data_IF_300242521777
#
_entry.id   IF_300242521777
#
_cell.length_a   1.000
_cell.length_b   1.000
_cell.length_c   1.000
_cell.angle_alpha   90.00
_cell.angle_beta   90.00
_cell.angle_gamma   90.00
#
_symmetry.space_group_name_H-M   'P 1'
#
loop_
_entity.id
_entity.type
_entity.pdbx_description
1 polymer ?
#
# COMPACT_ATOMS: atom_id res chain seq x y z
N UNK A 1 37.50 16.49 6.75
CA UNK A 1 36.25 16.86 6.06
C UNK A 1 35.31 15.83 7.31
N UNK A 2 34.94 16.70 7.96
CA UNK A 2 33.54 15.27 8.90
C UNK A 2 32.29 15.71 8.52
N UNK A 3 31.96 16.27 7.81
CA UNK A 3 30.43 16.83 7.47
C UNK A 3 30.07 15.90 6.49
N UNK A 4 30.96 15.60 5.81
CA UNK A 4 30.68 14.75 3.64
C UNK A 4 29.90 13.36 4.12
N UNK A 5 30.69 12.52 5.06
CA UNK A 5 29.71 11.35 5.35
C UNK A 5 28.26 11.22 5.79
N UNK A 6 27.82 12.51 7.16
CA UNK A 6 26.48 12.55 7.16
C UNK A 6 25.81 12.78 5.59
N UNK A 7 26.24 13.86 5.09
CA UNK A 7 25.31 14.66 3.64
C UNK A 7 25.08 13.34 2.88
N UNK A 8 26.49 12.47 2.86
CA UNK A 8 25.75 11.70 1.64
C UNK A 8 24.98 10.49 2.14
N UNK A 9 25.08 10.14 3.48
CA UNK A 9 23.92 9.20 4.09
C UNK A 9 22.44 9.71 3.97
N UNK A 10 22.03 11.40 3.84
CA UNK A 10 20.93 11.95 4.28
C UNK A 10 20.44 11.83 2.74
N UNK A 11 21.34 12.18 1.75
CA UNK A 11 21.27 11.85 0.40
C UNK A 11 20.83 10.76 -0.27
N UNK A 12 21.35 9.59 0.21
CA UNK A 12 21.09 8.34 -0.37
C UNK A 12 19.92 8.09 0.30
N UNK A 13 19.40 8.08 1.61
CA UNK A 13 18.25 8.17 2.48
C UNK A 13 16.73 8.62 1.32
N UNK A 14 17.25 9.70 1.15
CA UNK A 14 16.19 10.57 0.54
C UNK A 14 16.11 10.15 -0.98
N UNK A 15 17.14 9.62 -1.66
CA UNK A 15 17.16 9.25 -3.23
C UNK A 15 16.26 7.49 -3.11
N UNK A 16 17.00 7.35 -2.12
CA UNK A 16 15.48 5.72 -1.84
C UNK A 16 14.71 5.54 -1.28
N UNK A 17 14.32 6.93 -0.63
CA UNK A 17 12.70 7.31 -0.53
C UNK A 17 12.02 7.50 -1.84
N UNK A 18 12.76 8.46 -2.65
CA UNK A 18 11.75 8.89 -3.72
C UNK A 18 11.66 7.89 -4.70
N UNK A 19 12.60 6.71 -5.09
CA UNK A 19 12.08 5.94 -6.20
C UNK A 19 11.29 4.91 -5.54
N UNK A 20 11.44 4.50 -4.20
CA UNK A 20 10.44 3.73 -3.44
C UNK A 20 8.86 4.19 -3.93
N UNK A 21 8.62 5.23 -3.63
CA UNK A 21 7.17 6.33 -4.04
C UNK A 21 7.48 6.14 -5.91
N UNK A 22 7.99 6.27 -6.22
CA UNK A 22 8.01 6.53 -8.24
C UNK A 22 7.84 5.08 -7.96
N UNK A 23 8.22 4.18 -7.81
CA UNK A 23 8.11 2.62 -8.17
C UNK A 23 6.49 2.04 -7.93
N UNK A 24 6.28 3.24 -6.59
CA UNK A 24 5.05 2.44 -6.13
C UNK A 24 3.55 2.87 -6.98
N UNK A 25 3.93 4.43 -7.56
CA UNK A 25 3.04 5.00 -8.16
C UNK A 25 2.79 3.99 -9.65
N UNK A 26 4.05 4.20 -10.41
CA UNK A 26 4.40 3.01 -11.63
C UNK A 26 3.51 1.79 -11.51
N UNK A 27 4.06 0.79 -10.29
CA UNK A 27 3.35 -0.56 -10.10
C UNK A 27 1.01 -0.25 -10.16
N UNK A 28 1.32 1.22 -9.73
CA UNK A 28 -0.54 1.70 -9.42
C UNK A 28 -0.88 1.85 -11.02
N UNK A 29 -0.23 2.42 -11.80
CA UNK A 29 -0.58 3.00 -12.93
C UNK A 29 -0.35 1.12 -14.19
N UNK A 30 0.75 0.73 -13.84
CA UNK A 30 0.60 -0.53 -14.07
C UNK A 30 -0.57 -1.45 -14.30
N UNK A 31 -0.79 -1.66 -12.85
CA UNK A 31 -2.11 -2.73 -12.84
C UNK A 31 -3.02 -2.56 -12.95
N UNK A 32 -3.51 -0.68 -12.39
CA UNK A 32 -4.57 0.54 -13.97
C UNK A 32 -4.85 0.12 -15.15
N UNK A 33 -3.89 0.09 -16.21
CA UNK A 33 -3.42 0.24 -17.28
C UNK A 33 -4.19 -1.86 -17.54
N UNK A 34 -3.94 -2.43 -16.57
CA UNK A 34 -4.16 -3.64 -17.10
C UNK A 34 -5.59 -3.91 -16.41
N UNK A 35 -6.44 -2.90 -16.10
CA UNK A 35 -7.82 -3.33 -15.47
C UNK A 35 -7.56 -3.82 -14.12
N UNK A 36 -6.98 -3.83 -13.67
CA UNK A 36 -6.77 -4.68 -12.26
C UNK A 36 -6.54 -3.85 -10.91
N UNK A 37 -7.06 -3.67 -9.89
CA UNK A 37 -6.39 -3.01 -8.51
C UNK A 37 -4.84 -3.03 -8.16
N UNK A 38 -4.09 -1.90 -8.01
CA UNK A 38 -2.57 -2.14 -7.10
C UNK A 38 -2.14 -2.91 -6.18
N UNK A 39 -1.44 -3.76 -5.47
CA UNK A 39 -1.42 -4.16 -4.66
C UNK A 39 -0.98 -3.03 -3.25
N UNK A 40 -1.05 -2.70 -2.56
CA UNK A 40 -0.94 -2.25 -1.64
C UNK A 40 0.40 -2.27 -0.31
N UNK A 41 0.97 -1.39 -0.25
CA UNK A 41 2.30 -1.86 0.42
C UNK A 41 2.24 -2.74 1.80
N UNK A 42 3.07 -3.37 1.52
CA UNK A 42 3.06 -5.10 2.34
C UNK A 42 1.92 -6.50 1.69
N UNK A 43 2.06 -5.94 0.71
CA UNK A 43 0.74 -7.04 -0.39
C UNK A 43 2.00 -7.39 -1.38
N UNK A 44 1.48 -8.44 -1.81
CA UNK A 44 2.02 -8.79 -2.72
C UNK A 44 1.14 -9.37 -4.08
N UNK A 45 1.39 -8.69 -5.40
CA UNK A 45 0.45 -8.57 -6.46
C UNK A 45 -0.21 -10.31 -7.11
N UNK A 46 -1.75 -10.07 -6.46
CA UNK A 46 -2.18 -11.64 -7.20
C UNK A 46 -2.06 -12.37 -5.88
N UNK A 47 -1.86 -11.93 -4.40
CA UNK A 47 -2.41 -12.63 -3.15
C UNK A 47 -3.18 -12.37 -2.50
N UNK A 48 -3.63 -12.63 -1.83
CA UNK A 48 -4.57 -11.96 -0.66
C UNK A 48 -3.56 -10.68 0.22
N UNK A 49 -4.20 -9.71 0.31
CA UNK A 49 -4.10 -8.67 0.69
C UNK A 49 -4.77 -7.44 0.55
N UNK A 50 -3.96 -6.09 0.59
CA UNK A 50 -5.07 -5.20 0.45
C UNK A 50 -4.68 -4.41 -0.78
N UNK A 51 -5.59 -3.82 -1.63
CA UNK A 51 -5.90 -3.31 -2.68
C UNK A 51 -6.23 -1.91 -3.04
N UNK A 52 -5.89 -1.17 -4.19
CA UNK A 52 -6.19 0.34 -3.98
C UNK A 52 -6.52 0.82 -4.98
N UNK A 53 -8.07 1.32 -5.21
CA UNK A 53 -8.30 2.31 -6.38
C UNK A 53 -7.84 3.24 -6.25
N UNK A 54 -6.82 4.12 -7.10
CA UNK A 54 -6.39 5.40 -6.66
C UNK A 54 -7.13 6.42 -7.32
N UNK A 55 -8.62 6.03 -7.97
CA UNK A 55 -9.69 7.29 -8.61
C UNK A 55 -10.83 7.37 -7.42
N UNK A 56 -10.62 6.24 -6.68
CA UNK A 56 -11.79 6.77 -5.71
C UNK A 56 -11.33 6.77 -4.02
N UNK A 57 -9.64 6.11 -4.29
CA UNK A 57 -9.19 6.70 -2.83
C UNK A 57 -9.76 5.34 -1.38
N UNK A 58 -10.32 4.39 -2.47
CA UNK A 58 -10.38 3.36 -1.86
C UNK A 58 -9.77 1.92 -1.62
N UNK A 59 -9.96 1.34 -0.57
CA UNK A 59 -8.76 -0.10 -0.57
C UNK A 59 -10.03 -0.85 0.15
N UNK A 60 -9.55 -2.06 -0.85
CA UNK A 60 -10.28 -3.12 -0.26
C UNK A 60 -9.00 -4.03 -0.42
N UNK A 61 -9.87 -4.84 0.75
CA UNK A 61 -9.09 -6.62 1.64
C UNK A 61 -9.87 -7.73 1.19
N UNK A 62 -8.58 -8.28 -0.02
CA UNK A 62 -9.07 -9.50 -0.39
C UNK A 62 -8.41 -10.77 0.48
N UNK A 63 -9.13 -11.88 0.24
CA UNK A 63 -8.86 -13.01 0.99
C UNK A 63 -9.15 -14.17 -0.22
N UNK A 64 -7.65 -14.43 -0.66
CA UNK A 64 -8.00 -16.02 -1.61
C UNK A 64 -7.80 -17.36 -0.71
N UNK A 65 -8.61 -17.96 -0.47
CA UNK A 65 -8.91 -19.13 0.60
C UNK A 65 -7.62 -20.34 0.18
N UNK A 66 -7.89 -21.21 -1.15
CA UNK A 66 -7.09 -21.52 -1.73
C UNK A 66 -6.47 -21.29 -2.98
N UNK A 67 -4.95 -21.88 -3.14
CA UNK A 67 -4.41 -21.51 -4.14
C UNK A 67 -5.15 -21.03 -5.44
N UNK A 68 -6.05 -21.77 -6.29
CA UNK A 68 -6.79 -21.79 -7.56
C UNK A 68 -8.09 -21.17 -7.00
N UNK A 69 -8.59 -20.25 -5.63
CA UNK A 69 -9.84 -19.87 -5.14
C UNK A 69 -9.98 -18.76 -5.59
N UNK A 70 -11.65 -18.70 -5.66
CA UNK A 70 -12.14 -17.02 -6.04
C UNK A 70 -11.68 -16.05 -5.12
N UNK A 71 -11.55 -14.91 -5.61
CA UNK A 71 -11.30 -13.52 -4.62
C UNK A 71 -12.49 -13.37 -3.75
N UNK A 72 -12.08 -13.33 -2.17
CA UNK A 72 -13.34 -13.10 -1.82
C UNK A 72 -13.22 -11.68 -0.98
N UNK A 73 -13.71 -10.40 -1.43
CA UNK A 73 -13.48 -9.05 -0.88
C UNK A 73 -14.41 -8.78 0.54
N UNK A 74 -13.27 -8.97 1.75
CA UNK A 74 -13.68 -8.95 3.40
C UNK A 74 -13.91 -7.54 3.83
N UNK A 75 -13.52 -6.55 3.37
CA UNK A 75 -13.20 -5.06 3.68
C UNK A 75 -13.06 -4.22 2.89
N UNK A 76 -13.65 -3.04 3.17
CA UNK A 76 -13.87 -1.80 2.52
C UNK A 76 -13.56 -0.39 3.28
N UNK A 77 -12.32 0.15 2.86
CA UNK A 77 -11.80 1.62 3.78
C UNK A 77 -11.66 2.45 2.82
N UNK A 78 -12.20 4.01 2.93
CA UNK A 78 -11.77 4.93 2.57
C UNK A 78 -10.18 5.43 2.65
N UNK A 79 -9.46 5.95 1.87
CA UNK A 79 -8.22 6.74 2.36
C UNK A 79 -8.40 7.80 1.91
N UNK A 80 -7.37 8.71 2.83
CA UNK A 80 -7.69 10.24 2.92
C UNK A 80 -6.81 10.85 1.43
N UNK A 81 -5.84 9.87 0.93
CA UNK A 81 -5.02 10.33 0.57
C UNK A 81 -4.25 8.61 0.08
N UNK A 82 -3.28 8.96 -1.14
CA UNK A 82 -2.71 7.15 -2.01
C UNK A 82 -1.85 7.00 -0.74
N UNK A 83 -1.62 5.61 -0.85
CA UNK A 83 -1.02 4.79 0.35
C UNK A 83 0.39 4.33 -0.17
N UNK A 84 1.26 5.20 -0.03
CA UNK A 84 2.61 4.81 -1.33
C UNK A 84 3.63 4.29 -0.50
N UNK A 85 3.43 4.42 0.86
CA UNK A 85 4.33 3.79 1.99
C UNK A 85 3.84 2.93 2.57
N UNK A 86 4.72 2.30 3.63
CA UNK A 86 4.32 1.46 4.51
C UNK A 86 3.76 2.33 6.15
N UNK A 87 4.29 3.51 5.95
CA UNK A 87 3.73 4.53 6.87
C UNK A 87 2.20 4.84 6.83
N UNK A 88 2.14 5.23 5.45
CA UNK A 88 1.26 5.27 5.15
C UNK A 88 -0.42 4.50 5.11
N UNK A 89 0.54 3.27 4.97
CA UNK A 89 -0.38 2.04 4.78
C UNK A 89 -0.96 1.72 6.58
N UNK A 90 -0.22 2.16 7.27
CA UNK A 90 -0.44 2.14 9.35
C UNK A 90 -1.45 3.01 9.29
N UNK A 91 -1.43 4.35 8.66
CA UNK A 91 -2.18 5.38 9.21
C UNK A 91 -3.44 5.23 8.47
N UNK A 92 -3.36 4.82 7.21
CA UNK A 92 -5.26 4.83 6.64
C UNK A 92 -5.52 3.81 6.40
N UNK A 93 -5.25 2.48 6.79
CA UNK A 93 -5.55 1.25 6.34
C UNK A 93 -5.45 0.76 7.99
N UNK A 94 -4.37 -0.11 8.22
CA UNK A 94 -4.69 -0.91 9.48
C UNK A 94 -4.95 -0.66 10.68
N UNK A 95 -4.45 0.83 11.25
CA UNK A 95 -5.15 1.45 12.55
C UNK A 95 -6.52 1.68 12.72
N UNK A 96 -7.30 1.25 11.47
CA UNK A 96 -8.37 2.06 11.05
C UNK A 96 -9.34 0.21 11.11
N UNK A 97 -9.00 -0.75 10.58
CA UNK A 97 -9.10 -1.74 10.98
C UNK A 97 -9.31 -2.88 12.25
N UNK A 98 -8.05 -1.80 12.87
CA UNK A 98 -7.83 -2.41 14.52
C UNK A 98 -9.06 -1.62 15.34
N UNK A 99 -9.65 -0.71 15.31
CA UNK A 99 -10.91 0.34 15.69
C UNK A 99 -11.75 -0.65 15.24
N UNK A 100 -12.26 -0.66 14.33
CA UNK A 100 -13.50 -1.47 13.81
C UNK A 100 -13.67 -2.36 14.57
N UNK A 101 -12.32 -3.50 14.70
CA UNK A 101 -12.75 -4.92 15.38
C UNK A 101 -13.04 -4.53 16.91
N UNK A 102 -12.46 -3.55 17.45
CA UNK A 102 -12.27 -2.96 18.86
C UNK A 102 -13.98 -2.41 19.11
N UNK A 103 -15.01 -2.14 18.53
CA UNK A 103 -16.13 -1.68 18.21
C UNK A 103 -17.07 -3.12 18.48
N UNK A 104 -16.60 -3.90 18.02
CA UNK A 104 -17.80 -5.42 17.84
C UNK A 104 -17.05 -6.39 19.20
N UNK A 105 -16.71 -6.06 19.86
CA UNK A 105 -16.64 -6.50 21.40
C UNK A 105 -17.19 -5.68 22.33
#
# INVERSE_FOLDING_TARGET
NQAIKPAMRIQSLFRGYRARIAFRLALYEDALSCGVLGAMPGTTQGRSGWYLDPKRLMAYYFVIPEPDGEWEQKLVLRCSRLVLTPHEMQQEVLSKVTQQQQTWL
#
